data_IF_088165008019
#
_entry.id   IF_088165008019
#
_cell.length_a   1.000
_cell.length_b   1.000
_cell.length_c   1.000
_cell.angle_alpha   90.00
_cell.angle_beta   90.00
_cell.angle_gamma   90.00
#
_symmetry.space_group_name_H-M   'P 1'
#
loop_
_entity.id
_entity.type
_entity.pdbx_description
1 polymer ?
#
# COMPACT_ATOMS: atom_id res chain seq x y z
N UNK A 1 -5.00 18.15 10.42
CA UNK A 1 -3.97 17.43 10.41
C UNK A 1 -2.67 16.53 11.59
N UNK A 2 -3.15 16.88 12.99
CA UNK A 2 -2.52 16.27 14.11
C UNK A 2 -2.94 15.30 14.80
N UNK A 3 -3.68 14.31 13.87
CA UNK A 3 -4.51 13.19 14.36
C UNK A 3 -3.54 12.33 13.85
N UNK A 4 -2.68 11.36 14.99
CA UNK A 4 -1.49 10.63 14.78
C UNK A 4 -1.93 8.97 14.17
N UNK A 5 -3.07 8.87 14.25
CA UNK A 5 -4.37 7.69 14.37
C UNK A 5 -5.61 7.94 13.03
N UNK A 6 -5.80 6.80 12.13
CA UNK A 6 -6.85 6.92 11.57
C UNK A 6 -7.73 6.02 12.62
N UNK A 7 -9.39 6.75 12.10
CA UNK A 7 -10.34 6.01 12.16
C UNK A 7 -11.31 5.88 11.18
N UNK A 8 -11.73 4.83 11.28
CA UNK A 8 -13.47 4.72 10.32
C UNK A 8 -14.16 3.84 11.10
N UNK A 9 -15.17 4.61 11.52
CA UNK A 9 -16.99 4.27 11.84
C UNK A 9 -17.45 4.14 11.73
N UNK A 10 -18.94 3.45 11.79
CA UNK A 10 -20.35 3.08 11.35
C UNK A 10 -20.58 3.68 10.13
N UNK A 11 -20.51 5.83 10.25
CA UNK A 11 -20.92 6.46 9.26
C UNK A 11 -20.30 6.09 8.08
N UNK A 12 -18.98 6.06 8.15
CA UNK A 12 -18.02 6.06 7.09
C UNK A 12 -18.22 4.83 6.46
N UNK A 13 -18.70 3.68 7.06
CA UNK A 13 -18.38 2.06 6.24
C UNK A 13 -19.95 2.28 5.95
N UNK A 14 -20.95 2.64 6.42
CA UNK A 14 -22.23 2.81 5.66
C UNK A 14 -22.48 3.92 4.46
N UNK A 15 -22.02 4.61 4.66
CA UNK A 15 -21.60 5.96 2.84
C UNK A 15 -20.83 4.87 2.27
N UNK A 16 -19.69 4.29 2.50
CA UNK A 16 -18.94 3.75 1.75
C UNK A 16 -19.45 2.53 1.21
N UNK A 17 -20.04 1.59 2.03
CA UNK A 17 -20.96 0.57 1.68
C UNK A 17 -22.37 0.86 0.40
N UNK A 18 -22.75 1.85 0.95
CA UNK A 18 -23.55 2.51 0.00
C UNK A 18 -22.80 2.94 -1.44
N UNK A 19 -22.26 3.51 -1.35
CA UNK A 19 -21.12 3.50 -2.73
C UNK A 19 -20.78 2.18 -3.76
N UNK A 20 -20.42 1.32 -3.09
CA UNK A 20 -19.89 0.05 -3.37
C UNK A 20 -21.03 -1.07 -3.72
N UNK A 21 -21.59 -1.02 -2.82
CA UNK A 21 -23.44 -1.39 -3.65
C UNK A 21 -23.96 -0.80 -4.62
N UNK A 22 -23.31 -0.73 -5.65
CA UNK A 22 -23.65 -1.09 -6.86
C UNK A 22 -22.99 -1.53 -8.05
N UNK A 23 -23.17 -2.10 -9.30
CA UNK A 23 -23.06 -2.42 -10.59
C UNK A 23 -21.50 -1.62 -10.75
N UNK A 24 -20.38 -1.67 -10.46
CA UNK A 24 -19.38 -0.88 -10.82
C UNK A 24 -18.22 -2.06 -11.60
N UNK A 25 -17.49 -1.11 -12.41
CA UNK A 25 -16.17 -1.42 -12.64
C UNK A 25 -15.16 -1.09 -11.95
N UNK A 26 -13.77 -1.34 -12.25
CA UNK A 26 -12.36 -0.92 -11.28
C UNK A 26 -12.81 -0.27 -10.28
N UNK A 27 -12.91 -0.71 -8.94
CA UNK A 27 -13.17 -0.46 -8.16
C UNK A 27 -12.03 0.17 -6.92
N UNK A 28 -11.66 1.74 -6.79
CA UNK A 28 -10.50 1.70 -6.33
C UNK A 28 -11.35 2.32 -4.71
N UNK A 29 -10.52 1.84 -3.65
CA UNK A 29 -10.39 2.89 -2.36
C UNK A 29 -9.33 3.85 -2.12
N UNK A 30 -9.92 4.74 -1.87
CA UNK A 30 -8.23 5.86 -1.36
C UNK A 30 -8.39 5.94 0.11
N UNK A 31 -7.89 6.00 1.06
CA UNK A 31 -7.25 6.35 2.49
C UNK A 31 -5.99 6.40 2.60
N UNK A 32 -5.71 7.91 4.01
CA UNK A 32 -4.41 8.33 4.16
C UNK A 32 -3.56 7.14 5.23
N UNK A 33 -4.37 6.51 6.43
CA UNK A 33 -3.36 5.74 7.14
C UNK A 33 -3.43 4.48 6.25
N UNK A 34 -2.46 4.07 6.34
CA UNK A 34 -2.36 2.05 6.35
C UNK A 34 -3.34 1.42 7.14
N UNK A 35 -4.03 0.65 6.26
CA UNK A 35 -4.26 -0.60 7.16
C UNK A 35 -3.84 -1.89 7.26
N UNK A 36 -2.81 -2.36 6.83
CA UNK A 36 -1.60 -3.19 7.02
C UNK A 36 -0.71 -2.67 7.35
N UNK A 37 0.13 -3.10 8.30
CA UNK A 37 1.58 -2.30 9.03
C UNK A 37 3.18 -2.94 7.93
N UNK A 38 3.23 -2.39 7.31
CA UNK A 38 4.27 -2.30 6.18
C UNK A 38 5.54 -2.34 6.62
N UNK A 39 6.81 -3.56 6.27
CA UNK A 39 8.11 -3.47 6.78
C UNK A 39 9.10 -1.85 6.79
N UNK A 40 10.01 -2.05 7.61
CA UNK A 40 10.80 -0.66 7.78
C UNK A 40 10.01 0.47 8.06
N UNK A 41 9.10 0.49 8.12
CA UNK A 41 7.88 1.83 8.77
C UNK A 41 8.17 2.18 9.66
N UNK A 42 9.39 1.32 10.68
CA UNK A 42 9.09 1.70 12.33
C UNK A 42 8.19 0.65 13.17
N UNK A 43 8.14 1.27 14.35
CA UNK A 43 7.54 0.54 15.40
C UNK A 43 6.11 0.96 15.94
N UNK A 44 5.52 2.33 15.80
CA UNK A 44 4.60 3.58 15.40
C UNK A 44 3.22 2.65 15.15
N UNK A 45 2.39 2.03 16.37
CA UNK A 45 1.22 2.28 15.75
C UNK A 45 0.08 3.14 15.17
N UNK A 46 -0.35 3.03 13.81
CA UNK A 46 -0.68 4.31 13.20
C UNK A 46 -1.61 3.79 11.86
N UNK A 47 -1.61 2.58 11.81
CA UNK A 47 -2.64 1.83 11.27
C UNK A 47 -4.53 2.56 11.39
N UNK A 48 -4.86 2.50 10.48
CA UNK A 48 -6.55 2.41 11.06
C UNK A 48 -6.63 2.16 12.59
N UNK A 49 -7.41 2.50 13.03
CA UNK A 49 -7.94 1.65 14.17
C UNK A 49 -9.30 1.03 13.55
N UNK A 50 -9.26 -0.52 13.89
CA UNK A 50 -10.16 -1.22 13.80
C UNK A 50 -9.72 -1.23 12.45
N UNK A 51 -9.04 -1.70 11.44
CA UNK A 51 -8.69 -1.66 9.78
C UNK A 51 -8.94 -3.08 9.64
N UNK A 52 -9.69 -3.79 10.35
CA UNK A 52 -9.81 -5.38 10.69
C UNK A 52 -11.66 -5.29 9.56
N UNK A 53 -12.47 -4.33 9.79
CA UNK A 53 -13.41 -3.76 9.12
C UNK A 53 -13.43 -3.35 7.91
N UNK A 54 -12.49 -2.69 7.60
CA UNK A 54 -11.71 -2.09 6.70
C UNK A 54 -11.44 -3.21 5.68
N UNK A 55 -10.65 -4.13 6.31
CA UNK A 55 -10.19 -5.23 5.28
C UNK A 55 -11.33 -6.36 4.83
N UNK A 56 -12.02 -6.43 5.97
CA UNK A 56 -13.48 -6.88 5.58
C UNK A 56 -14.67 -6.21 4.35
N UNK A 57 -14.50 -5.02 4.64
CA UNK A 57 -15.44 -4.52 3.34
C UNK A 57 -14.49 -4.20 1.96
N UNK A 58 -13.30 -4.44 1.95
CA UNK A 58 -13.01 -4.46 0.56
C UNK A 58 -12.92 -5.85 -0.29
N UNK A 59 -12.81 -6.99 0.58
CA UNK A 59 -13.66 -8.27 0.86
C UNK A 59 -15.10 -8.79 -0.03
N UNK A 60 -15.49 -8.02 1.03
CA UNK A 60 -17.01 -7.89 0.54
C UNK A 60 -17.49 -7.54 -0.60
N UNK A 61 -17.26 -6.31 -0.78
CA UNK A 61 -17.35 -5.26 -2.31
C UNK A 61 -16.62 -5.58 -3.48
N UNK A 62 -15.38 -6.61 -3.19
CA UNK A 62 -14.75 -6.96 -3.89
C UNK A 62 -13.98 -5.73 -4.47
N UNK A 63 -12.85 -5.43 -3.72
CA UNK A 63 -12.18 -3.76 -4.14
C UNK A 63 -10.99 -4.45 -4.55
N UNK A 64 -11.05 -3.59 -6.14
CA UNK A 64 -9.87 -3.92 -6.52
C UNK A 64 -8.37 -3.33 -6.41
N UNK A 65 -8.50 -2.35 -6.07
CA UNK A 65 -7.24 -1.37 -5.67
C UNK A 65 -7.74 -0.44 -4.19
N UNK A 66 -6.87 -0.16 -3.68
CA UNK A 66 -6.91 0.25 -2.11
C UNK A 66 -5.70 1.08 -2.06
N UNK A 67 -5.46 2.87 -2.25
CA UNK A 67 -4.42 3.40 -2.34
C UNK A 67 -4.03 3.88 -0.78
N UNK A 68 -2.74 3.73 -0.28
CA UNK A 68 -2.79 4.07 0.94
C UNK A 68 -1.44 5.08 1.28
N UNK A 69 -1.31 6.40 1.66
CA UNK A 69 -0.14 7.03 2.45
C UNK A 69 0.19 6.35 3.33
N UNK A 70 0.45 8.00 4.13
CA UNK A 70 1.71 7.75 5.59
C UNK A 70 2.59 7.46 5.92
N UNK A 71 2.94 6.30 5.69
CA UNK A 71 4.37 5.99 6.62
C UNK A 71 5.54 6.26 5.33
N UNK A 72 5.45 6.82 3.74
CA UNK A 72 5.96 7.27 2.88
C UNK A 72 6.95 5.85 2.37
N UNK A 73 6.69 4.51 2.41
CA UNK A 73 7.39 3.28 2.23
C UNK A 73 6.52 3.06 1.09
N UNK A 74 7.14 3.11 0.00
CA UNK A 74 6.78 2.59 -0.95
C UNK A 74 6.19 0.40 -1.16
N UNK A 75 5.35 0.29 -1.29
CA UNK A 75 5.10 -1.25 -0.96
C UNK A 75 3.48 -1.63 -1.23
N UNK A 76 3.48 -2.76 -1.48
CA UNK A 76 2.23 -3.74 -2.43
C UNK A 76 2.11 -4.94 -1.41
N UNK A 77 0.73 -5.41 -0.72
CA UNK A 77 0.54 -6.60 -0.68
C UNK A 77 -1.01 -7.03 -1.08
N UNK A 78 -1.26 -7.89 -1.70
CA UNK A 78 -2.28 -8.68 -2.33
C UNK A 78 -2.49 -9.75 -1.87
N UNK A 79 -4.12 -9.21 -1.28
CA UNK A 79 -4.80 -10.30 0.43
C UNK A 79 -6.36 -10.68 -1.42
N UNK A 80 -6.62 -11.75 -1.37
CA UNK A 80 -7.47 -11.97 -2.76
C UNK A 80 -7.72 -11.27 -3.82
N UNK A 81 -8.63 -11.08 -4.30
CA UNK A 81 -8.55 -10.03 -5.48
C UNK A 81 -7.92 -8.73 -5.20
N UNK A 82 -7.75 -8.11 -3.89
CA UNK A 82 -7.38 -6.87 -3.40
C UNK A 82 -6.22 -6.17 -3.90
N UNK A 83 -5.34 -5.50 -4.19
CA UNK A 83 -4.37 -4.59 -4.31
C UNK A 83 -4.08 -3.81 -3.00
N UNK A 84 -3.73 -3.58 -1.94
CA UNK A 84 -3.43 -2.73 -1.21
C UNK A 84 -1.77 -2.18 -1.35
N UNK A 85 -1.92 -0.86 -2.07
CA UNK A 85 -0.90 -0.10 -2.54
C UNK A 85 -0.19 0.89 -1.25
N UNK A 86 0.67 0.79 -1.05
CA UNK A 86 1.58 2.07 -0.16
C UNK A 86 2.60 3.18 -1.07
N UNK A 87 1.94 3.92 -0.82
CA UNK A 87 2.97 5.12 -1.81
C UNK A 87 4.08 5.86 -1.16
N UNK A 88 5.34 6.19 -1.56
CA UNK A 88 6.39 6.78 -0.87
C UNK A 88 5.68 8.55 -0.62
N UNK A 89 6.64 9.64 -1.24
CA UNK A 89 6.21 10.38 -0.66
C UNK A 89 6.79 11.61 -1.52
N UNK A 90 6.25 12.44 -2.28
CA UNK A 90 6.76 13.18 -3.50
C UNK A 90 7.21 14.51 -3.38
N UNK A 91 6.75 15.06 -2.24
CA UNK A 91 7.42 16.53 -1.98
C UNK A 91 8.26 16.44 -0.40
N UNK A 92 8.57 15.57 0.25
CA UNK A 92 9.31 15.64 1.76
C UNK A 92 10.39 14.57 1.80
N UNK A 93 11.44 14.72 2.37
CA UNK A 93 12.71 14.40 2.75
C UNK A 93 12.40 13.78 3.92
N UNK A 94 11.19 13.19 4.14
CA UNK A 94 10.40 12.30 5.96
C UNK A 94 10.42 10.82 5.01
N UNK A 95 11.29 10.54 3.94
CA UNK A 95 11.31 9.33 3.72
C UNK A 95 12.04 8.09 4.85
N UNK A 96 11.90 6.80 4.97
CA UNK A 96 12.24 5.48 5.58
C UNK A 96 12.85 4.76 4.61
N UNK A 97 14.04 4.05 5.71
CA UNK A 97 14.64 3.44 5.42
C UNK A 97 15.59 3.04 3.87
N UNK A 98 16.30 4.25 3.72
CA UNK A 98 16.89 4.90 3.09
C UNK A 98 16.38 5.24 1.12
N UNK A 99 14.83 5.57 1.01
CA UNK A 99 14.33 5.75 0.28
C UNK A 99 14.39 7.05 -0.24
N UNK A 100 14.41 7.56 -1.57
CA UNK A 100 14.09 8.85 -2.19
C UNK A 100 12.74 9.13 -2.13
N UNK A 101 12.33 10.15 -2.16
CA UNK A 101 11.07 10.76 -2.23
C UNK A 101 10.21 10.43 -3.96
N UNK A 102 9.27 9.94 -3.70
CA UNK A 102 8.37 8.87 -4.93
C UNK A 102 6.76 9.15 -4.74
N UNK A 103 6.02 8.60 -6.18
CA UNK A 103 5.18 8.68 -6.44
C UNK A 103 4.92 7.17 -7.20
N UNK A 104 3.37 6.69 -7.02
CA UNK A 104 3.37 5.47 -7.78
C UNK A 104 2.69 6.00 -9.16
N UNK A 105 3.42 5.50 -10.53
CA UNK A 105 2.45 5.50 -11.78
C UNK A 105 1.70 4.03 -11.50
N UNK A 106 0.26 4.18 -12.02
CA UNK A 106 -0.51 3.19 -11.36
C UNK A 106 -1.05 2.67 -13.38
N UNK A 107 -1.00 1.62 -13.98
CA UNK A 107 -1.48 1.48 -14.99
C UNK A 107 -2.31 0.21 -15.05
N UNK A 108 -3.88 0.93 -15.01
CA UNK A 108 -4.87 0.04 -15.27
C UNK A 108 -5.33 -0.56 -16.83
N UNK A 109 -5.37 -1.86 -16.89
CA UNK A 109 -5.94 -2.50 -18.47
C UNK A 109 -6.36 -3.48 -18.49
N UNK A 110 -7.70 -3.58 -18.55
CA UNK A 110 -8.68 -4.90 -18.71
C UNK A 110 -8.47 -6.21 -17.32
N UNK A 111 -8.65 -5.13 -16.45
CA UNK A 111 -8.43 -5.97 -15.16
C UNK A 111 -7.00 -6.55 -15.14
N UNK A 112 -6.05 -6.03 -15.52
CA UNK A 112 -4.76 -6.11 -15.38
C UNK A 112 -4.17 -4.78 -14.77
N UNK A 113 -3.16 -4.99 -13.78
CA UNK A 113 -2.79 -3.90 -13.04
C UNK A 113 -0.78 -3.59 -12.83
N UNK A 114 -0.21 -2.96 -13.57
CA UNK A 114 1.10 -2.90 -13.38
C UNK A 114 1.80 -1.33 -12.85
N UNK A 115 2.18 -1.51 -11.31
CA UNK A 115 2.71 -0.27 -10.64
C UNK A 115 4.18 -0.08 -10.68
N UNK A 116 4.37 1.02 -11.07
CA UNK A 116 5.83 1.46 -10.89
C UNK A 116 6.18 2.82 -9.71
N UNK A 117 6.97 2.28 -9.30
CA UNK A 117 7.65 3.32 -8.21
C UNK A 117 8.51 4.36 -9.30
N UNK A 118 8.12 5.99 -9.17
CA UNK A 118 8.86 6.64 -10.00
C UNK A 118 9.22 7.83 -8.92
N UNK A 119 10.90 7.55 -8.99
CA UNK A 119 11.27 8.81 -7.97
C UNK A 119 11.46 10.20 -8.68
N UNK A 120 10.87 10.99 -7.87
CA UNK A 120 10.36 12.42 -7.75
C UNK A 120 11.59 13.49 -8.15
N UNK A 121 12.59 13.37 -8.36
CA UNK A 121 13.92 13.91 -8.20
C UNK A 121 13.95 13.51 -9.75
N UNK A 122 14.24 12.41 -10.05
CA UNK A 122 15.33 12.18 -11.32
C UNK A 122 14.06 11.41 -12.75
N UNK A 123 13.06 10.94 -11.99
CA UNK A 123 11.89 10.00 -12.66
C UNK A 123 12.42 8.70 -13.39
N UNK A 124 13.10 8.21 -12.42
CA UNK A 124 13.69 6.37 -12.50
C UNK A 124 12.58 6.52 -12.39
N UNK A 125 12.37 4.97 -13.15
CA UNK A 125 10.82 4.20 -13.09
C UNK A 125 11.51 2.65 -12.24
N UNK A 126 10.62 2.52 -11.33
CA UNK A 126 11.14 0.91 -11.13
C UNK A 126 9.92 0.29 -10.87
N UNK A 127 9.57 -1.09 -11.41
CA UNK A 127 8.60 -1.75 -11.53
C UNK A 127 8.62 -2.59 -9.60
N UNK A 128 7.41 -2.26 -9.31
CA UNK A 128 6.88 -2.72 -7.89
C UNK A 128 5.79 -3.65 -8.30
N UNK A 129 4.79 -3.42 -8.75
CA UNK A 129 3.54 -4.78 -9.03
C UNK A 129 3.63 -4.99 -10.58
N UNK A 130 3.20 -6.32 -11.24
CA UNK A 130 2.55 -6.83 -12.41
C UNK A 130 1.75 -7.51 -11.86
N UNK A 131 0.36 -7.18 -11.90
CA UNK A 131 -0.92 -8.22 -11.28
C UNK A 131 -1.33 -8.41 -12.88
N UNK A 132 -1.63 -9.92 -13.36
CA UNK A 132 -2.20 -10.70 -14.32
C UNK A 132 -3.46 -11.25 -13.94
N UNK A 133 -4.36 -11.33 -14.55
CA UNK A 133 -5.88 -12.14 -14.32
C UNK A 133 -5.32 -14.00 -13.85
N UNK A 134 -4.14 -14.52 -14.07
CA UNK A 134 -3.84 -15.80 -13.88
C UNK A 134 -2.35 -15.73 -13.06
N UNK A 135 -1.45 -14.67 -12.99
CA UNK A 135 -0.32 -14.64 -12.12
C UNK A 135 -0.16 -12.83 -11.42
N UNK A 136 0.30 -13.11 -9.95
CA UNK A 136 0.56 -11.98 -9.53
C UNK A 136 2.50 -12.35 -9.85
N UNK A 137 3.02 -11.12 -10.02
CA UNK A 137 4.56 -10.98 -9.96
C UNK A 137 4.74 -9.65 -9.20
N UNK A 138 5.10 -9.80 -7.70
CA UNK A 138 5.11 -8.88 -6.92
C UNK A 138 7.32 -8.65 -6.90
N UNK A 139 7.66 -7.46 -7.92
CA UNK A 139 9.20 -7.76 -7.64
C UNK A 139 9.12 -6.44 -5.81
N UNK A 140 10.21 -7.05 -5.50
CA UNK A 140 10.57 -6.61 -4.18
C UNK A 140 11.21 -5.24 -4.72
N UNK A 141 11.37 -4.00 -4.11
CA UNK A 141 12.12 -2.76 -4.77
C UNK A 141 13.37 -2.60 -3.95
N UNK A 142 13.74 -3.86 -2.68
CA UNK A 142 14.65 -3.60 -2.01
C UNK A 142 14.58 -4.85 -1.29
N UNK A 143 15.92 -5.45 -0.42
CA UNK A 143 16.44 -6.35 0.63
C UNK A 143 15.26 -5.73 1.43
N UNK A 144 15.13 -7.21 2.42
CA UNK A 144 14.30 -6.92 3.85
C UNK A 144 14.81 -6.89 4.82
N UNK A 145 14.35 -6.41 5.81
CA UNK A 145 15.41 -6.51 7.21
C UNK A 145 15.67 -7.73 7.50
N UNK A 146 15.31 -8.97 7.51
CA UNK A 146 15.87 -10.09 7.72
C UNK A 146 16.91 -11.04 6.98
N UNK A 147 16.86 -10.44 5.32
CA UNK A 147 18.06 -10.69 4.50
C UNK A 147 19.17 -9.83 4.80
N UNK A 148 19.02 -8.94 5.42
CA UNK A 148 20.19 -8.07 6.07
C UNK A 148 20.53 -8.62 7.17
N UNK A 149 19.90 -8.65 8.24
CA UNK A 149 20.18 -9.17 9.72
C UNK A 149 20.98 -10.98 9.30
N UNK A 150 20.49 -11.79 8.63
CA UNK A 150 20.92 -12.78 7.71
C UNK A 150 22.57 -12.87 7.23
N UNK A 151 22.44 -11.44 6.75
CA UNK A 151 23.86 -11.38 5.93
C UNK A 151 24.96 -10.75 6.76
N UNK A 152 24.60 -10.49 8.21
CA UNK A 152 25.67 -10.34 9.08
C UNK A 152 25.98 -11.11 9.96
N UNK A 153 27.52 -11.12 10.18
CA UNK A 153 27.68 -12.00 11.24
C UNK A 153 27.55 -11.96 12.52
N UNK A 154 27.15 -10.88 12.74
CA UNK A 154 27.08 -10.59 14.01
C UNK A 154 26.04 -11.12 14.94
N UNK A 155 25.15 -12.02 14.49
CA UNK A 155 24.38 -13.18 15.33
C UNK A 155 24.40 -14.40 14.85
N UNK A 156 26.27 -14.95 14.38
CA UNK A 156 26.46 -16.23 13.94
C UNK A 156 27.16 -16.83 15.24
N UNK A 157 27.37 -16.22 16.19
CA UNK A 157 27.89 -16.78 17.48
C UNK A 157 26.87 -17.64 18.15
#
# INVERSE_FOLDING_TARGET
DDVAHGECGDEALDWCGRQFDKNLENRVLALHHHLIPVPLSGQKFTTVRDAGELLEFTQLFEIDLVLMGHRHVPHVYVIGPTTFLYCGTSTSNKVRADDSPSFNHIILNEGDIEVNIVNSTNLESTLLLERKLSRTKFVRPRRTRIEHLLSSSVWDD
#
